data_IF_077735981835
#
_entry.id   IF_077735981835
#
_cell.length_a   1.000
_cell.length_b   1.000
_cell.length_c   1.000
_cell.angle_alpha   90.00
_cell.angle_beta   90.00
_cell.angle_gamma   90.00
#
_symmetry.space_group_name_H-M   'P 1'
#
loop_
_entity.id
_entity.type
_entity.pdbx_description
1 polymer ?
#
# COMPACT_ATOMS: atom_id res chain seq x y z
N UNK A 1 -15.05 -6.11 -3.67
CA UNK A 1 -14.19 -6.43 -4.02
C UNK A 1 -12.67 -6.68 -3.44
N UNK A 2 -12.16 -7.99 -3.15
CA UNK A 2 -10.83 -7.84 -2.56
C UNK A 2 -9.67 -7.80 -3.50
N UNK A 3 -9.02 -6.71 -3.24
CA UNK A 3 -7.32 -6.26 -4.62
C UNK A 3 -6.03 -6.26 -3.41
N UNK A 4 -5.65 -7.24 -3.99
CA UNK A 4 -3.62 -7.57 -3.18
C UNK A 4 -3.31 -6.60 -4.92
N UNK A 5 -2.54 -5.71 -4.04
CA UNK A 5 -1.67 -4.87 -4.56
C UNK A 5 0.33 -5.57 -4.16
N UNK A 6 1.11 -5.49 -4.85
CA UNK A 6 2.58 -6.30 -4.84
C UNK A 6 3.77 -5.20 -5.37
N UNK A 7 4.31 -5.07 -4.67
CA UNK A 7 5.53 -4.49 -4.85
C UNK A 7 6.87 -4.77 -4.31
N UNK A 8 8.05 -4.36 -4.76
CA UNK A 8 9.15 -4.89 -4.52
C UNK A 8 10.05 -4.16 -3.26
N UNK A 9 9.84 -2.82 -3.26
CA UNK A 9 10.10 -1.81 -2.02
C UNK A 9 9.31 -1.33 -0.84
N UNK A 10 9.55 -0.87 -0.07
CA UNK A 10 8.41 -0.22 0.56
C UNK A 10 9.08 1.60 1.27
N UNK A 11 10.41 1.76 0.85
CA UNK A 11 10.88 3.09 0.61
C UNK A 11 9.79 4.09 -0.23
N UNK A 12 9.88 4.93 0.27
CA UNK A 12 9.02 6.32 -0.84
C UNK A 12 10.32 6.58 -2.15
N UNK A 13 9.09 6.11 -2.80
CA UNK A 13 9.39 6.28 -4.39
C UNK A 13 8.32 6.46 -5.46
N UNK A 14 8.44 6.54 -6.66
CA UNK A 14 7.43 6.94 -7.68
C UNK A 14 6.24 5.63 -7.71
N UNK A 15 6.83 4.35 -7.24
CA UNK A 15 5.91 3.32 -7.14
C UNK A 15 5.45 3.47 -6.39
N UNK A 16 5.78 3.78 -5.24
CA UNK A 16 4.59 3.56 -3.88
C UNK A 16 4.10 4.74 -3.86
N UNK A 17 4.89 5.94 -3.88
CA UNK A 17 3.46 7.13 -3.88
C UNK A 17 2.49 6.68 -5.10
N UNK A 18 1.91 6.54 -6.10
CA UNK A 18 0.91 5.31 -6.62
C UNK A 18 0.34 4.40 -6.09
N UNK A 19 0.83 3.54 -5.65
CA UNK A 19 0.57 2.56 -4.74
C UNK A 19 -0.37 3.23 -3.47
N UNK A 20 0.22 3.93 -2.91
CA UNK A 20 -0.53 4.56 -1.36
C UNK A 20 -1.67 5.27 -2.13
N UNK A 21 -1.49 6.06 -3.05
CA UNK A 21 -2.85 6.90 -3.35
C UNK A 21 -3.73 6.05 -3.59
N UNK A 22 -3.10 5.13 -4.69
CA UNK A 22 -4.62 3.74 -5.35
C UNK A 22 -4.87 3.02 -4.30
N UNK A 23 -4.42 2.93 -3.42
CA UNK A 23 -4.41 1.96 -2.17
C UNK A 23 -5.37 2.75 -1.43
N UNK A 24 -5.15 3.96 -0.81
CA UNK A 24 -6.43 4.56 -0.23
C UNK A 24 -7.91 5.11 -0.60
N UNK A 25 -7.50 5.40 -1.79
CA UNK A 25 -8.64 5.43 -2.47
C UNK A 25 -9.32 4.06 -3.18
N UNK A 26 -9.07 3.20 -3.44
CA UNK A 26 -9.97 1.47 -3.38
C UNK A 26 -9.94 1.53 -2.01
N UNK A 27 -9.85 1.17 -0.57
CA UNK A 27 -10.03 1.34 0.23
C UNK A 27 -11.41 1.74 0.92
N UNK A 28 -12.25 2.61 0.26
CA UNK A 28 -12.87 3.55 0.49
C UNK A 28 -14.00 2.25 0.31
N UNK A 29 -14.08 1.32 -0.60
CA UNK A 29 -15.29 0.59 -1.35
C UNK A 29 -14.67 -1.09 -1.17
N UNK A 30 -13.54 -1.29 -0.89
CA UNK A 30 -13.04 -2.56 -0.73
C UNK A 30 -11.92 -2.92 0.04
N UNK A 31 -11.94 -4.51 -0.10
CA UNK A 31 -10.81 -4.69 1.33
C UNK A 31 -9.44 -4.99 0.03
N UNK A 32 -8.49 -3.99 0.79
CA UNK A 32 -7.08 -3.76 -0.58
C UNK A 32 -5.95 -4.63 0.73
N UNK A 33 -5.20 -5.07 0.24
CA UNK A 33 -4.24 -5.23 0.67
C UNK A 33 -2.64 -5.32 0.06
N UNK A 34 -2.06 -4.69 0.76
CA UNK A 34 -0.66 -4.27 0.17
C UNK A 34 0.22 -4.93 0.78
N UNK A 35 1.21 -5.51 -0.22
CA UNK A 35 2.48 -7.01 -0.15
C UNK A 35 3.67 -5.65 -0.32
N UNK A 36 4.52 -5.66 0.45
CA UNK A 36 5.72 -4.98 -0.04
C UNK A 36 7.25 -5.65 0.59
N UNK A 37 8.37 -5.99 0.00
CA UNK A 37 9.60 -6.68 0.58
C UNK A 37 10.41 -5.27 1.07
N UNK A 38 11.39 -5.45 1.50
CA UNK A 38 12.52 -4.17 2.40
C UNK A 38 12.57 -2.96 2.01
N UNK A 39 12.78 -2.13 3.00
CA UNK A 39 12.98 -0.84 2.68
C UNK A 39 12.79 -0.37 3.92
N UNK A 40 12.85 1.38 4.07
CA UNK A 40 12.86 2.13 5.34
C UNK A 40 11.25 2.16 5.79
N UNK A 41 10.27 1.20 5.63
CA UNK A 41 8.59 1.20 5.90
C UNK A 41 8.01 2.09 5.43
N UNK A 42 8.78 3.82 5.34
CA UNK A 42 7.63 4.99 5.55
C UNK A 42 6.72 5.40 4.38
N UNK A 43 6.58 3.72 3.90
CA UNK A 43 4.68 3.96 3.03
C UNK A 43 3.80 3.51 3.74
N UNK A 44 4.04 2.62 4.44
CA UNK A 44 3.63 2.28 5.42
C UNK A 44 2.25 3.07 6.75
N UNK A 45 3.49 4.20 6.55
CA UNK A 45 2.75 5.02 7.46
C UNK A 45 1.73 5.90 6.76
N UNK A 46 1.76 6.08 5.54
CA UNK A 46 0.63 6.43 5.19
C UNK A 46 -0.46 6.15 4.25
N UNK A 47 -0.44 4.87 4.43
CA UNK A 47 -1.45 3.89 4.14
C UNK A 47 -2.87 3.98 5.15
N UNK A 48 -4.06 3.42 4.74
CA UNK A 48 -5.09 4.06 5.36
C UNK A 48 -4.79 2.89 6.82
N UNK A 49 -5.32 3.54 7.96
CA UNK A 49 -4.76 2.53 9.16
C UNK A 49 -5.65 0.87 9.13
N UNK A 50 -6.41 1.50 8.50
CA UNK A 50 -7.75 -0.31 8.79
C UNK A 50 -6.47 -1.41 7.54
N UNK A 51 -6.06 -0.75 6.42
CA UNK A 51 -5.70 -1.52 5.32
C UNK A 51 -4.44 -2.89 6.01
N UNK A 52 -5.06 -3.76 5.51
CA UNK A 52 -3.57 -4.87 6.10
C UNK A 52 -2.27 -4.63 5.06
N UNK A 53 -1.06 -4.71 5.82
CA UNK A 53 0.02 -5.22 5.80
C UNK A 53 0.88 -6.38 5.60
N UNK A 54 1.57 -6.78 4.55
CA UNK A 54 2.77 -8.19 4.02
C UNK A 54 3.69 -7.82 3.87
#
# INVERSE_FOLDING_TARGET
MRILQIITLSELGGAQTVVINLSNKLSENHEVIVAAGEGDGKMWQMLHPDMKQE
#
